data_IF_962895587482
#
_entry.id   IF_962895587482
#
_cell.length_a   1.000
_cell.length_b   1.000
_cell.length_c   1.000
_cell.angle_alpha   90.00
_cell.angle_beta   90.00
_cell.angle_gamma   90.00
#
_symmetry.space_group_name_H-M   'P 1'
#
loop_
_entity.id
_entity.type
_entity.pdbx_description
1 polymer ?
#
# COMPACT_ATOMS: atom_id res chain seq x y z
N UNK A 1 -19.97 -15.11 -40.96
CA UNK A 1 -19.84 -15.78 -39.55
C UNK A 1 -18.78 -14.75 -38.72
N UNK A 2 -17.25 -14.56 -39.77
CA UNK A 2 -16.39 -14.14 -38.66
C UNK A 2 -16.34 -13.14 -38.13
N UNK A 3 -16.93 -12.30 -38.86
CA UNK A 3 -17.58 -10.88 -38.64
C UNK A 3 -17.95 -10.71 -37.36
N UNK A 4 -18.98 -11.44 -37.38
CA UNK A 4 -19.65 -11.45 -35.91
C UNK A 4 -18.58 -11.73 -34.74
N UNK A 5 -18.11 -13.18 -34.65
CA UNK A 5 -17.18 -13.38 -33.72
C UNK A 5 -16.12 -11.78 -33.38
N UNK A 6 -16.36 -11.32 -34.18
CA UNK A 6 -14.79 -9.95 -33.99
C UNK A 6 -15.87 -8.32 -33.40
N UNK A 7 -16.56 -8.45 -33.35
CA UNK A 7 -18.23 -7.48 -32.73
C UNK A 7 -18.16 -8.05 -31.76
N UNK A 8 -18.22 -9.22 -31.31
CA UNK A 8 -18.97 -9.88 -29.83
C UNK A 8 -17.51 -9.83 -29.15
N UNK A 9 -16.46 -9.26 -29.81
CA UNK A 9 -15.18 -9.40 -28.76
C UNK A 9 -14.92 -7.90 -28.63
N UNK A 10 -14.87 -6.94 -29.43
CA UNK A 10 -14.71 -6.01 -29.31
C UNK A 10 -15.59 -5.03 -28.46
N UNK A 11 -16.87 -5.56 -28.03
CA UNK A 11 -18.12 -5.09 -27.13
C UNK A 11 -17.38 -5.84 -25.75
N UNK A 12 -16.97 -7.02 -25.71
CA UNK A 12 -16.18 -7.42 -24.39
C UNK A 12 -15.20 -6.58 -23.78
N UNK A 13 -14.37 -6.51 -24.23
CA UNK A 13 -13.39 -5.23 -24.40
C UNK A 13 -13.63 -4.10 -23.85
N UNK A 14 -14.75 -3.32 -24.41
CA UNK A 14 -15.32 -1.91 -24.29
C UNK A 14 -16.18 -2.20 -22.87
N UNK A 15 -16.58 -3.45 -22.19
CA UNK A 15 -17.54 -3.67 -21.54
C UNK A 15 -17.03 -3.23 -19.95
N UNK A 16 -15.58 -3.06 -19.96
CA UNK A 16 -14.47 -3.05 -18.48
C UNK A 16 -13.03 -2.51 -19.06
N UNK A 17 -12.70 -1.78 -17.89
CA UNK A 17 -11.33 -1.13 -18.05
C UNK A 17 -11.28 -1.57 -16.78
N UNK A 18 -9.32 -1.26 -16.60
CA UNK A 18 -8.97 -0.46 -15.54
C UNK A 18 -9.08 0.53 -14.97
N UNK A 19 -9.49 0.54 -13.89
CA UNK A 19 -8.97 1.98 -13.15
C UNK A 19 -7.95 2.31 -13.38
N UNK A 20 -7.68 3.88 -12.76
CA UNK A 20 -6.77 4.27 -13.04
C UNK A 20 -5.95 4.32 -11.71
N UNK A 21 -4.50 4.30 -12.02
CA UNK A 21 -3.37 4.14 -10.74
C UNK A 21 -3.32 2.27 -10.54
N UNK A 22 -2.83 2.00 -9.47
CA UNK A 22 -2.14 0.92 -8.79
C UNK A 22 -2.33 0.77 -7.89
N UNK A 23 -3.03 -0.22 -6.76
CA UNK A 23 -2.31 -0.92 -5.60
C UNK A 23 -1.30 -1.83 -5.54
N UNK A 24 -0.46 -0.97 -4.31
CA UNK A 24 0.33 -2.27 -3.98
C UNK A 24 -0.26 -2.57 -2.32
N UNK A 25 -0.28 -4.34 -2.69
CA UNK A 25 -0.87 -4.89 -1.37
C UNK A 25 0.36 -5.66 -0.55
N UNK A 26 0.04 -5.35 0.70
CA UNK A 26 1.06 -6.40 1.10
C UNK A 26 0.54 -7.22 2.36
N UNK A 27 0.64 -8.33 2.23
CA UNK A 27 -0.20 -9.38 3.40
C UNK A 27 0.70 -9.69 4.20
N UNK A 28 0.42 -9.83 5.57
CA UNK A 28 1.11 -9.76 6.54
C UNK A 28 0.72 -10.62 7.52
N UNK A 29 1.21 -11.74 8.18
CA UNK A 29 0.60 -12.86 9.50
C UNK A 29 0.92 -12.56 10.60
N UNK A 30 0.03 -12.12 11.54
CA UNK A 30 0.51 -11.78 12.93
C UNK A 30 0.60 -12.87 13.79
N UNK A 31 1.30 -13.10 14.58
CA UNK A 31 0.92 -13.52 15.70
C UNK A 31 -0.69 -13.30 16.67
N UNK A 32 -1.32 -14.78 16.61
CA UNK A 32 -2.90 -14.23 17.10
C UNK A 32 -2.63 -13.17 18.48
N UNK A 33 -2.00 -13.17 19.57
CA UNK A 33 -1.91 -12.60 20.40
C UNK A 33 -1.36 -11.22 20.31
N UNK A 34 -0.64 -10.46 19.37
CA UNK A 34 -0.04 -9.57 19.24
C UNK A 34 -0.51 -8.36 17.95
N UNK A 35 -1.78 -8.95 17.41
CA UNK A 35 -2.34 -7.77 16.79
C UNK A 35 -2.28 -6.25 17.22
N UNK A 36 -2.73 -5.87 18.19
CA UNK A 36 -2.88 -4.51 18.64
C UNK A 36 -1.22 -4.21 18.56
N UNK A 37 -0.55 -5.01 19.26
CA UNK A 37 0.55 -5.04 19.45
C UNK A 37 0.92 -4.04 17.81
N UNK A 38 0.96 -5.18 17.06
CA UNK A 38 1.27 -5.02 15.38
C UNK A 38 0.88 -3.35 15.27
N UNK A 39 -0.11 -3.33 15.09
CA UNK A 39 -1.26 -2.15 14.91
C UNK A 39 -0.81 -0.72 15.38
N UNK A 40 -0.46 -0.73 17.01
CA UNK A 40 0.15 -0.23 17.44
C UNK A 40 1.79 0.45 17.10
N UNK A 41 2.77 -0.66 16.37
CA UNK A 41 3.56 0.05 16.25
C UNK A 41 3.93 0.51 14.89
N UNK A 42 2.71 0.06 14.00
CA UNK A 42 2.35 0.46 12.68
C UNK A 42 1.67 2.28 12.45
N UNK A 43 1.15 2.35 13.71
CA UNK A 43 0.28 3.62 13.72
C UNK A 43 1.45 4.18 14.15
N UNK A 44 2.81 4.31 14.65
CA UNK A 44 3.95 5.11 14.91
C UNK A 44 4.97 5.00 13.49
N UNK A 45 4.65 4.38 12.99
CA UNK A 45 5.42 4.26 11.41
C UNK A 45 5.19 4.23 9.95
N UNK A 46 4.43 2.69 9.85
CA UNK A 46 3.92 2.77 8.13
C UNK A 46 3.25 3.75 7.97
N UNK A 47 1.95 3.51 9.04
CA UNK A 47 0.79 4.88 9.12
C UNK A 47 1.42 6.16 8.82
N UNK A 48 2.28 6.57 9.51
CA UNK A 48 2.68 8.29 9.85
C UNK A 48 3.36 8.37 9.15
N UNK A 49 4.35 7.35 8.06
CA UNK A 49 5.06 7.49 6.63
C UNK A 49 4.20 7.59 5.64
N UNK A 50 2.87 6.85 5.72
CA UNK A 50 2.33 7.21 4.41
C UNK A 50 0.83 8.27 4.39
N UNK A 51 0.77 8.86 5.84
CA UNK A 51 0.07 10.49 5.80
C UNK A 51 1.37 11.23 4.81
N UNK A 52 2.34 10.73 5.64
CA UNK A 52 3.22 12.28 5.04
C UNK A 52 3.47 12.06 3.39
N UNK A 53 3.63 10.89 2.99
CA UNK A 53 3.50 10.59 1.30
C UNK A 53 2.65 11.29 0.97
N UNK A 54 1.17 10.39 1.13
CA UNK A 54 -0.16 11.63 0.89
C UNK A 54 -0.11 12.88 0.66
N UNK A 55 0.45 13.91 2.04
CA UNK A 55 0.36 15.12 1.98
C UNK A 55 1.42 15.72 0.91
N UNK A 56 2.56 15.14 0.27
CA UNK A 56 3.37 15.26 -0.50
C UNK A 56 2.91 15.20 -2.12
N UNK A 57 1.57 14.67 -2.38
CA UNK A 57 0.90 13.84 -3.24
C UNK A 57 2.13 12.99 -4.12
N UNK A 58 2.56 12.00 -3.33
CA UNK A 58 3.27 10.86 -3.93
C UNK A 58 2.10 9.64 -4.14
N UNK A 59 1.15 9.88 -2.93
CA UNK A 59 0.60 8.38 -2.91
C UNK A 59 -0.84 8.97 -3.11
N UNK A 60 -2.04 8.25 -3.50
CA UNK A 60 -3.24 8.76 -3.33
C UNK A 60 -4.12 8.44 -1.72
N UNK A 61 -3.51 7.06 -1.43
CA UNK A 61 -4.16 7.21 0.02
C UNK A 61 -3.67 5.78 -0.02
N UNK A 62 -3.71 5.20 1.26
CA UNK A 62 -3.57 3.95 2.00
C UNK A 62 -4.44 3.55 2.97
N UNK A 63 -4.39 1.75 3.10
CA UNK A 63 -5.53 1.62 4.28
C UNK A 63 -4.68 0.26 5.04
N UNK A 64 -5.44 -0.41 6.28
CA UNK A 64 -5.08 -1.08 6.89
C UNK A 64 -6.15 -1.75 7.43
N UNK A 65 -6.59 -3.03 6.98
CA UNK A 65 -7.71 -3.99 7.06
C UNK A 65 -7.13 -5.43 8.08
N UNK A 66 -7.88 -5.82 8.74
CA UNK A 66 -7.49 -6.89 9.68
C UNK A 66 -8.56 -7.96 9.43
N UNK A 67 -8.23 -9.62 8.80
CA UNK A 67 -8.58 -10.14 8.62
C UNK A 67 -9.49 -11.23 10.15
N UNK A 68 -10.16 -12.10 9.79
CA UNK A 68 -10.65 -12.96 11.22
C UNK A 68 -9.34 -14.48 10.77
N UNK A 69 -8.27 -13.97 10.45
CA UNK A 69 -6.84 -15.44 10.47
C UNK A 69 -5.93 -14.89 10.55
N UNK A 70 -5.90 -13.88 11.96
CA UNK A 70 -4.58 -13.41 12.13
C UNK A 70 -3.94 -12.56 10.68
N UNK A 71 -4.09 -12.05 9.86
CA UNK A 71 -3.67 -11.64 8.93
C UNK A 71 -3.92 -10.17 8.10
N UNK A 72 -3.45 -9.41 8.35
CA UNK A 72 -3.55 -7.76 8.37
C UNK A 72 -2.87 -7.48 6.75
N UNK A 73 -3.30 -6.78 6.23
CA UNK A 73 -3.34 -6.55 4.97
C UNK A 73 -3.62 -5.02 4.90
N UNK A 74 -1.87 -4.46 4.20
CA UNK A 74 -1.40 -2.83 4.20
C UNK A 74 -1.34 -2.64 2.45
N UNK A 75 -2.76 -1.64 2.48
CA UNK A 75 -3.08 -1.10 0.77
C UNK A 75 -1.79 0.61 0.69
N UNK A 76 -1.33 0.75 -0.58
CA UNK A 76 -0.98 1.85 -0.82
C UNK A 76 -1.42 2.20 -2.19
N UNK A 77 -2.15 3.04 -2.53
CA UNK A 77 -2.59 3.50 -3.84
C UNK A 77 -1.99 4.87 -4.33
N UNK A 78 -1.10 4.31 -5.53
CA UNK A 78 -0.47 5.38 -6.50
C UNK A 78 -1.31 5.69 -7.75
N UNK A 79 -1.11 6.85 -8.14
CA UNK A 79 -1.93 7.17 -9.30
C UNK A 79 -1.22 6.44 -10.41
N UNK A 80 -0.36 6.38 -10.73
CA UNK A 80 0.33 5.47 -11.80
C UNK A 80 2.10 4.62 -11.23
N UNK A 81 2.80 4.18 -12.39
CA UNK A 81 3.76 3.20 -11.64
C UNK A 81 4.85 4.26 -11.82
N UNK A 82 4.97 5.28 -12.45
CA UNK A 82 5.60 6.41 -12.52
C UNK A 82 5.59 6.40 -10.72
N UNK A 83 4.90 7.07 -10.24
CA UNK A 83 4.62 7.36 -8.70
C UNK A 83 5.47 6.28 -7.67
N UNK A 84 5.93 5.57 -8.12
CA UNK A 84 6.67 3.95 -7.16
C UNK A 84 8.19 4.20 -7.50
N UNK A 85 8.98 5.38 -8.76
CA UNK A 85 10.28 5.44 -9.05
C UNK A 85 10.96 6.14 -8.00
N UNK A 86 12.40 5.78 -8.08
CA UNK A 86 12.90 6.32 -6.24
C UNK A 86 12.66 7.73 -6.61
N UNK A 87 12.35 8.22 -5.05
CA UNK A 87 12.10 9.54 -4.74
C UNK A 87 13.53 10.64 -5.25
N UNK A 88 13.02 11.95 -5.74
CA UNK A 88 14.56 12.79 -5.97
C UNK A 88 15.17 13.31 -4.65
N UNK A 89 16.04 13.51 -4.76
CA UNK A 89 16.75 13.95 -3.30
C UNK A 89 16.29 15.10 -2.79
N UNK A 90 15.38 16.10 -3.31
CA UNK A 90 14.51 17.19 -2.50
C UNK A 90 13.47 16.39 -1.77
N UNK A 91 12.28 15.09 -2.60
CA UNK A 91 11.28 14.63 -1.87
C UNK A 91 12.34 14.07 -0.60
N UNK A 92 13.25 13.20 -0.75
CA UNK A 92 13.62 12.60 0.31
C UNK A 92 13.92 13.24 1.33
N UNK A 93 14.57 14.50 1.21
CA UNK A 93 14.94 15.15 2.50
C UNK A 93 13.47 16.07 3.00
N UNK A 94 12.45 16.62 2.63
CA UNK A 94 11.43 16.69 2.22
C UNK A 94 10.90 16.18 3.29
N UNK A 95 10.72 14.56 3.48
CA UNK A 95 9.88 13.60 4.01
C UNK A 95 10.72 13.51 5.01
N UNK A 96 11.76 13.15 5.20
CA UNK A 96 12.77 12.54 5.96
C UNK A 96 12.40 14.05 7.43
N UNK A 97 12.36 15.15 7.25
CA UNK A 97 12.52 16.40 7.75
C UNK A 97 10.93 15.99 7.89
N UNK A 98 9.72 16.13 7.91
CA UNK A 98 8.84 15.46 8.04
C UNK A 98 8.74 14.49 9.28
N UNK A 99 8.96 13.28 9.02
CA UNK A 99 8.82 11.78 9.24
C UNK A 99 9.38 12.64 11.12
N UNK A 100 10.99 12.89 11.05
CA UNK A 100 11.39 13.31 12.41
C UNK A 100 11.15 13.98 13.50
N UNK A 101 10.20 14.95 12.32
CA UNK A 101 8.98 15.37 13.66
C UNK A 101 8.04 14.75 14.35
N UNK A 102 7.65 13.61 13.48
CA UNK A 102 6.70 12.56 14.33
C UNK A 102 7.47 11.69 14.65
N UNK A 103 8.16 10.54 14.77
CA UNK A 103 9.29 9.90 15.28
C UNK A 103 10.93 9.95 14.75
N UNK A 104 11.36 9.65 16.19
CA UNK A 104 12.86 9.69 16.13
C UNK A 104 13.35 8.28 15.27
N UNK A 105 14.49 8.57 14.90
CA UNK A 105 15.21 7.65 14.33
C UNK A 105 15.44 6.52 15.37
N UNK A 106 16.01 6.12 16.38
CA UNK A 106 15.95 5.57 17.06
C UNK A 106 14.65 4.66 18.11
N UNK A 107 14.09 5.54 17.67
CA UNK A 107 12.04 4.94 18.02
C UNK A 107 11.92 3.86 16.83
N UNK A 108 11.84 4.72 15.69
CA UNK A 108 11.31 4.03 14.39
C UNK A 108 12.17 3.06 14.29
N UNK A 109 13.23 2.30 14.31
CA UNK A 109 14.15 1.36 14.57
C UNK A 109 13.80 0.54 15.72
N UNK A 110 13.57 0.89 17.16
CA UNK A 110 12.92 0.40 18.14
C UNK A 110 11.62 -0.55 17.71
N UNK A 111 10.67 0.44 17.26
CA UNK A 111 9.12 0.11 16.64
C UNK A 111 9.31 -1.27 15.63
N UNK A 112 9.72 -1.12 15.04
CA UNK A 112 9.87 -1.98 13.68
C UNK A 112 10.85 -3.50 14.26
N UNK A 113 12.02 -3.19 14.85
CA UNK A 113 12.39 -4.29 15.63
C UNK A 113 11.19 -5.11 16.46
N UNK A 114 10.43 -4.54 17.14
CA UNK A 114 9.89 -5.16 18.08
C UNK A 114 8.65 -5.67 17.22
N UNK A 115 7.97 -5.51 16.34
CA UNK A 115 7.24 -5.92 15.45
C UNK A 115 8.11 -7.40 14.63
N UNK A 116 8.77 -7.29 14.05
CA UNK A 116 9.75 -7.75 13.21
C UNK A 116 9.20 -9.13 14.10
N UNK A 117 9.57 -9.65 14.69
CA UNK A 117 9.12 -11.03 15.61
C UNK A 117 7.86 -11.51 16.00
N UNK A 118 6.93 -11.01 15.44
CA UNK A 118 5.43 -10.83 15.88
C UNK A 118 4.77 -11.24 14.44
N UNK A 119 5.76 -10.89 13.39
CA UNK A 119 4.83 -10.93 12.15
C UNK A 119 6.20 -11.41 10.97
N UNK A 120 4.87 -12.35 9.95
CA UNK A 120 5.66 -12.44 8.63
C UNK A 120 4.87 -12.07 7.30
N UNK A 121 5.70 -11.33 7.01
CA UNK A 121 5.25 -10.63 5.35
C UNK A 121 5.12 -12.07 4.43
N UNK A 122 3.53 -12.54 4.24
CA UNK A 122 3.23 -13.36 3.44
C UNK A 122 3.48 -13.14 1.55
N UNK A 123 3.36 -12.22 1.28
CA UNK A 123 3.60 -11.64 0.13
C UNK A 123 3.01 -10.31 -0.36
N UNK A 124 3.89 -9.73 -1.29
CA UNK A 124 3.26 -8.20 -1.55
C UNK A 124 2.81 -8.48 -3.42
N UNK A 125 2.10 -7.56 -3.15
CA UNK A 125 1.26 -7.66 -4.82
C UNK A 125 0.91 -5.88 -5.67
N UNK A 126 1.23 -6.59 -6.77
CA UNK A 126 0.37 -4.98 -7.61
C UNK A 126 -0.91 -5.14 -8.00
N UNK A 127 -1.87 -4.80 -6.85
CA UNK A 127 -3.21 -5.19 -8.17
C UNK A 127 -3.69 -3.81 -8.81
N UNK A 128 -4.38 -4.08 -9.36
CA UNK A 128 -5.48 -2.72 -10.27
C UNK A 128 -6.94 -3.36 -10.48
N UNK A 129 -7.93 -2.57 -9.63
CA UNK A 129 -8.86 -2.20 -9.67
C UNK A 129 -10.03 -2.28 -11.29
N UNK A 130 -10.55 -3.36 -11.42
CA UNK A 130 -11.39 -2.93 -12.73
C UNK A 130 -12.64 -2.53 -12.86
N UNK A 131 -13.13 -2.05 -13.54
CA UNK A 131 -14.24 -1.14 -14.00
C UNK A 131 -15.21 -1.87 -14.51
N UNK A 132 -16.67 -2.48 -14.38
CA UNK A 132 -17.49 -3.28 -15.17
C UNK A 132 -18.33 -1.96 -15.63
N UNK A 133 -18.47 -1.27 -16.93
CA UNK A 133 -19.72 -1.07 -17.20
C UNK A 133 -20.39 -1.17 -17.83
#
# INVERSE_FOLDING_TARGET
MLMFSMAAYAQEEDSREPAPGVIELTVVKVKTNYIQDYLDGLELTWVAANKIQQEMGIIDGFNVYVGNNSHVYLSVSYPNFAAMDPWSDEQQAEFEKKFRKVISEQDQASTAQGYEDIREIVRVEMINRIIFK
#
